data_IF_408980485319
#
_entry.id   IF_408980485319
#
_cell.length_a   1.000
_cell.length_b   1.000
_cell.length_c   1.000
_cell.angle_alpha   90.00
_cell.angle_beta   90.00
_cell.angle_gamma   90.00
#
_symmetry.space_group_name_H-M   'P 1'
#
loop_
_entity.id
_entity.type
_entity.pdbx_description
1 polymer ?
#
# COMPACT_ATOMS: atom_id res chain seq x y z
N UNK A 1 -51.31 14.32 9.50
CA UNK A 1 -51.48 13.12 10.66
C UNK A 1 -50.05 12.03 10.25
N UNK A 2 -49.51 12.33 11.41
CA UNK A 2 -48.82 11.19 12.51
C UNK A 2 -49.23 9.92 11.60
N UNK A 3 -47.91 9.04 12.06
CA UNK A 3 -46.85 8.92 12.97
C UNK A 3 -46.07 8.49 12.57
N UNK A 4 -44.54 8.56 13.30
CA UNK A 4 -43.28 8.55 13.53
C UNK A 4 -43.25 6.73 14.20
N UNK A 5 -42.60 5.97 13.88
CA UNK A 5 -42.24 4.97 14.74
C UNK A 5 -41.16 4.35 15.14
N UNK A 6 -40.65 5.23 16.03
CA UNK A 6 -39.46 5.04 16.36
C UNK A 6 -39.34 3.71 17.87
N UNK A 7 -38.22 2.84 17.79
CA UNK A 7 -38.24 2.21 18.63
C UNK A 7 -36.81 0.80 18.82
N UNK A 8 -36.12 0.52 19.67
CA UNK A 8 -36.25 0.12 20.82
C UNK A 8 -34.26 0.19 20.77
N UNK A 9 -33.32 0.68 22.12
CA UNK A 9 -32.85 0.56 22.40
C UNK A 9 -32.35 -0.96 23.26
N UNK A 10 -30.90 -1.32 22.69
CA UNK A 10 -30.97 -2.54 23.40
C UNK A 10 -29.55 -1.95 23.96
N UNK A 11 -28.92 -1.36 24.92
CA UNK A 11 -27.78 -1.63 26.14
C UNK A 11 -27.16 -3.12 26.08
N UNK A 12 -26.35 -3.28 26.19
CA UNK A 12 -25.37 -4.30 26.67
C UNK A 12 -24.03 -4.22 26.99
N UNK A 13 -24.43 -3.96 28.27
CA UNK A 13 -23.06 -3.59 29.72
C UNK A 13 -21.90 -4.49 29.76
N UNK A 14 -20.72 -4.09 29.73
CA UNK A 14 -19.35 -4.40 30.51
C UNK A 14 -19.23 -5.62 30.89
N UNK A 15 -18.24 -5.86 30.64
CA UNK A 15 -17.00 -7.13 31.61
C UNK A 15 -16.11 -6.59 31.70
N UNK A 16 -15.71 -5.40 32.74
CA UNK A 16 -14.34 -5.31 33.24
C UNK A 16 -13.28 -6.54 33.96
N UNK A 17 -11.95 -6.71 32.94
CA UNK A 17 -11.63 -8.48 33.35
C UNK A 17 -10.35 -7.62 33.46
N UNK A 18 -9.69 -7.30 35.01
CA UNK A 18 -8.48 -7.08 35.74
C UNK A 18 -7.74 -8.31 35.73
N UNK A 19 -6.49 -8.79 35.82
CA UNK A 19 -5.85 -9.68 36.29
C UNK A 19 -4.43 -9.51 35.80
N UNK A 20 -4.24 -9.01 37.11
CA UNK A 20 -2.74 -9.01 37.09
C UNK A 20 -2.38 -10.27 37.80
N UNK A 21 -1.00 -10.61 36.80
CA UNK A 21 0.18 -11.84 37.22
C UNK A 21 1.75 -10.87 37.45
N UNK A 22 2.20 -10.98 38.33
CA UNK A 22 3.20 -10.92 38.26
C UNK A 22 3.76 -12.10 38.96
N UNK A 23 4.44 -12.26 38.27
CA UNK A 23 5.68 -13.62 38.38
C UNK A 23 6.96 -13.19 38.00
N UNK A 24 8.03 -13.02 38.94
CA UNK A 24 9.75 -12.85 38.74
C UNK A 24 10.22 -14.27 38.98
N UNK A 25 10.75 -14.65 38.30
CA UNK A 25 11.82 -15.62 38.38
C UNK A 25 13.27 -14.98 38.84
N UNK A 26 13.48 -15.81 39.94
CA UNK A 26 14.86 -15.91 40.63
C UNK A 26 16.08 -16.01 38.83
N UNK A 27 17.12 -15.56 39.93
CA UNK A 27 18.19 -15.50 38.83
C UNK A 27 19.08 -16.57 38.82
N UNK A 28 19.30 -17.18 37.80
CA UNK A 28 20.25 -18.10 37.09
C UNK A 28 21.56 -17.51 36.76
N UNK A 29 22.65 -17.36 37.30
CA UNK A 29 24.28 -17.51 36.63
C UNK A 29 24.36 -18.67 36.13
N UNK A 30 24.44 -18.21 34.44
CA UNK A 30 25.17 -19.01 33.77
C UNK A 30 26.28 -18.02 32.70
N UNK A 31 27.72 -18.91 33.41
CA UNK A 31 28.96 -18.44 32.72
C UNK A 31 28.78 -19.34 31.00
N UNK A 32 28.80 -18.92 30.11
CA UNK A 32 29.92 -19.04 29.04
C UNK A 32 29.05 -19.44 27.60
N UNK A 33 29.61 -18.69 26.71
CA UNK A 33 29.79 -18.78 25.47
C UNK A 33 28.95 -19.69 24.11
N UNK A 34 28.16 -18.97 23.36
CA UNK A 34 28.44 -19.11 22.02
C UNK A 34 28.27 -17.62 21.20
N UNK A 35 29.63 -17.36 20.16
CA UNK A 35 29.05 -16.36 19.04
C UNK A 35 29.13 -17.35 18.11
N UNK A 36 27.63 -16.83 17.96
CA UNK A 36 27.09 -17.42 16.59
C UNK A 36 26.33 -16.41 15.59
N UNK A 37 26.86 -16.12 14.56
CA UNK A 37 26.16 -15.39 13.22
C UNK A 37 24.57 -15.10 13.56
N UNK A 38 24.22 -13.71 13.87
CA UNK A 38 23.22 -13.12 13.32
C UNK A 38 23.51 -12.24 12.26
N UNK A 39 23.60 -12.40 10.81
CA UNK A 39 23.43 -12.20 9.94
C UNK A 39 22.26 -11.00 10.27
N UNK A 40 22.43 -10.01 10.95
CA UNK A 40 21.12 -8.96 10.44
C UNK A 40 21.44 -8.33 9.36
N UNK A 41 20.43 -9.00 8.87
CA UNK A 41 19.84 -8.43 7.69
C UNK A 41 19.14 -7.29 7.94
N UNK A 42 19.97 -5.88 8.11
CA UNK A 42 19.07 -4.97 8.29
C UNK A 42 19.53 -4.05 6.85
N UNK A 43 18.70 -4.51 6.47
CA UNK A 43 17.65 -3.88 5.01
C UNK A 43 17.24 -2.29 5.68
N UNK A 44 18.43 -1.70 6.00
CA UNK A 44 17.40 -0.73 7.08
C UNK A 44 18.73 0.52 5.98
N UNK A 45 18.21 1.07 4.83
CA UNK A 45 18.40 2.46 4.35
C UNK A 45 17.69 2.85 2.98
N UNK A 46 16.36 1.58 2.79
CA UNK A 46 15.16 2.35 2.16
C UNK A 46 15.18 3.31 2.34
N UNK A 47 14.96 4.91 2.22
CA UNK A 47 14.79 6.42 2.95
C UNK A 47 13.01 6.01 3.44
N UNK A 48 12.45 6.69 4.58
CA UNK A 48 11.36 6.73 5.50
C UNK A 48 10.09 6.47 4.20
N UNK A 49 10.49 6.50 3.18
CA UNK A 49 9.22 6.68 2.20
C UNK A 49 8.95 6.10 1.29
N UNK A 50 10.66 5.16 0.79
CA UNK A 50 10.75 3.73 0.00
C UNK A 50 9.95 2.49 0.18
N UNK A 51 9.76 2.20 1.16
CA UNK A 51 8.95 0.75 0.70
C UNK A 51 7.48 1.27 0.96
N UNK A 52 7.03 2.41 1.90
CA UNK A 52 5.57 2.80 1.74
C UNK A 52 5.90 3.19 0.07
N UNK A 53 6.31 3.99 -0.57
CA UNK A 53 5.73 3.88 -2.15
C UNK A 53 5.92 2.81 -3.08
N UNK A 54 6.33 1.84 -2.51
CA UNK A 54 6.34 0.59 -3.34
C UNK A 54 5.43 -0.14 -3.25
N UNK A 55 4.81 -0.06 -1.68
CA UNK A 55 3.43 -1.16 -1.67
C UNK A 55 2.13 0.03 -2.44
N UNK A 56 2.28 1.49 -2.38
CA UNK A 56 1.24 1.90 -2.91
C UNK A 56 1.21 2.09 -4.30
N UNK A 57 2.49 2.19 -4.90
CA UNK A 57 2.64 1.58 -6.65
C UNK A 57 1.83 -0.07 -6.98
N UNK A 58 2.28 -0.83 -5.93
CA UNK A 58 1.38 -1.88 -6.15
C UNK A 58 0.29 -1.81 -5.82
N UNK A 59 -0.69 -1.70 -4.76
CA UNK A 59 -1.92 -1.32 -4.96
C UNK A 59 -2.50 -0.69 -6.30
N UNK A 60 -2.18 0.52 -6.42
CA UNK A 60 -2.60 1.29 -7.95
C UNK A 60 -2.64 0.57 -9.02
N UNK A 61 -1.14 -0.08 -9.18
CA UNK A 61 -1.14 -1.12 -10.33
C UNK A 61 -2.40 -1.88 -10.83
N UNK A 62 -2.63 -2.59 -9.13
CA UNK A 62 -3.81 -3.93 -9.25
C UNK A 62 -5.12 -2.78 -9.50
N UNK A 63 -5.12 -1.73 -8.90
CA UNK A 63 -6.75 -1.14 -9.67
C UNK A 63 -6.78 -0.61 -10.51
N UNK A 64 -5.59 -0.32 -11.37
CA UNK A 64 -5.62 -0.11 -12.38
C UNK A 64 -5.65 -1.29 -13.21
N UNK A 65 -5.10 -2.19 -13.05
CA UNK A 65 -5.19 -3.36 -13.95
C UNK A 65 -7.01 -3.80 -14.07
N UNK A 66 -7.83 -3.28 -13.51
CA UNK A 66 -9.36 -3.21 -13.30
C UNK A 66 -10.39 -2.47 -13.63
N UNK A 67 -9.89 -1.40 -13.94
CA UNK A 67 -10.00 -0.01 -14.89
C UNK A 67 -10.26 -0.19 -16.44
N UNK A 68 -11.54 0.52 -17.02
CA UNK A 68 -11.57 0.74 -18.34
C UNK A 68 -12.11 2.03 -18.69
N UNK A 69 -11.93 2.53 -19.96
CA UNK A 69 -11.93 3.39 -20.41
C UNK A 69 -13.42 4.03 -20.19
N UNK A 70 -14.51 2.98 -19.96
CA UNK A 70 -15.89 3.26 -19.94
C UNK A 70 -15.97 3.44 -18.32
N UNK A 71 -15.63 3.35 -17.21
CA UNK A 71 -15.48 3.50 -15.73
C UNK A 71 -15.53 5.43 -15.48
N UNK A 72 -16.50 5.39 -14.95
CA UNK A 72 -17.03 6.70 -14.73
C UNK A 72 -15.60 7.58 -13.42
N UNK A 73 -15.28 8.89 -13.85
CA UNK A 73 -14.18 9.18 -12.89
C UNK A 73 -14.30 10.65 -12.45
N UNK A 74 -13.44 11.03 -11.10
CA UNK A 74 -13.63 12.54 -11.34
C UNK A 74 -12.83 13.17 -11.90
N UNK A 75 -13.22 14.55 -12.39
CA UNK A 75 -11.78 15.14 -13.13
C UNK A 75 -11.36 15.63 -12.26
N UNK A 76 -9.94 15.45 -12.73
CA UNK A 76 -8.34 15.69 -12.43
C UNK A 76 -7.54 14.47 -11.58
N UNK A 77 -8.63 13.48 -11.65
CA UNK A 77 -7.68 12.26 -11.77
C UNK A 77 -6.88 11.77 -12.20
N UNK A 78 -6.19 11.06 -11.80
CA UNK A 78 -4.96 10.60 -13.02
C UNK A 78 -4.87 8.74 -12.74
N UNK A 79 -4.82 7.93 -13.90
CA UNK A 79 -4.61 6.65 -13.57
C UNK A 79 -4.03 6.04 -15.18
N UNK A 80 -3.68 4.64 -14.68
CA UNK A 80 -3.55 3.68 -16.25
C UNK A 80 -4.28 2.56 -16.48
N UNK A 81 -4.58 3.20 -17.79
CA UNK A 81 -6.19 2.44 -17.87
C UNK A 81 -5.70 1.60 -19.12
N UNK A 82 -6.26 0.75 -19.65
CA UNK A 82 -5.38 -0.01 -20.49
C UNK A 82 -4.15 -0.30 -21.14
N UNK A 83 -3.24 0.09 -20.28
CA UNK A 83 -1.85 0.27 -20.13
C UNK A 83 -1.33 1.62 -21.05
N UNK A 84 -2.44 3.03 -21.38
CA UNK A 84 -2.03 4.07 -21.16
C UNK A 84 -2.20 5.13 -20.02
N UNK A 85 -1.43 6.30 -20.00
CA UNK A 85 -1.90 7.30 -19.54
C UNK A 85 -2.79 8.24 -19.36
N UNK A 86 -4.19 7.98 -18.57
CA UNK A 86 -5.58 8.84 -18.74
C UNK A 86 -4.86 9.34 -17.69
N UNK A 87 -6.01 10.83 -18.22
CA UNK A 87 -6.27 11.54 -17.52
C UNK A 87 -7.91 12.16 -17.60
N UNK A 88 -8.74 12.23 -16.15
CA UNK A 88 -10.41 12.35 -16.14
C UNK A 88 -10.69 13.44 -16.80
N UNK A 89 -11.75 13.49 -17.53
CA UNK A 89 -11.96 14.87 -18.18
C UNK A 89 -13.35 14.95 -18.03
N UNK A 90 -14.66 16.00 -17.61
CA UNK A 90 -15.73 15.74 -17.91
C UNK A 90 -16.26 14.39 -17.12
N UNK A 91 -16.01 13.72 -16.56
CA UNK A 91 -15.90 12.63 -15.70
C UNK A 91 -15.59 11.32 -16.64
N UNK A 92 -14.81 11.29 -17.43
CA UNK A 92 -14.60 10.39 -18.72
C UNK A 92 -13.44 9.89 -18.30
N UNK A 93 -13.01 9.23 -18.54
CA UNK A 93 -10.69 8.94 -18.89
C UNK A 93 -10.28 8.99 -20.21
N UNK A 94 -9.69 10.02 -21.10
CA UNK A 94 -8.92 10.53 -21.76
C UNK A 94 -7.75 9.55 -21.63
N UNK A 95 -7.00 8.56 -22.10
CA UNK A 95 -6.26 7.88 -22.50
C UNK A 95 -5.41 8.29 -23.84
N UNK A 96 -3.88 8.88 -23.28
CA UNK A 96 -3.34 8.74 -24.18
C UNK A 96 -2.05 7.08 -24.00
N UNK A 97 -2.08 7.03 -25.14
CA UNK A 97 -1.03 6.09 -25.31
C UNK A 97 0.33 5.95 -25.09
N UNK A 98 1.06 5.03 -24.39
CA UNK A 98 2.47 4.82 -24.47
C UNK A 98 3.02 4.89 -25.57
N UNK A 99 4.16 4.85 -25.66
CA UNK A 99 5.16 4.45 -26.72
C UNK A 99 5.39 3.28 -26.79
N UNK A 100 5.50 2.59 -28.33
CA UNK A 100 5.45 0.84 -28.31
C UNK A 100 6.76 0.08 -27.66
N UNK A 101 6.35 -0.59 -27.03
CA UNK A 101 7.04 -1.33 -25.56
C UNK A 101 6.55 -1.37 -24.67
N UNK A 102 6.17 -0.16 -24.16
CA UNK A 102 5.79 0.92 -22.80
C UNK A 102 4.34 0.53 -22.85
N UNK A 103 4.20 0.39 -20.90
CA UNK A 103 2.60 0.43 -20.57
C UNK A 103 3.21 1.90 -19.47
N UNK A 104 1.62 2.45 -19.18
CA UNK A 104 1.64 2.88 -17.62
C UNK A 104 1.86 2.23 -17.12
N UNK A 105 2.53 2.66 -15.78
CA UNK A 105 2.23 1.84 -14.06
C UNK A 105 2.68 3.44 -13.53
N UNK A 106 2.30 2.73 -12.35
CA UNK A 106 2.41 3.56 -10.92
C UNK A 106 3.35 3.41 -10.39
N UNK A 107 4.73 4.24 -10.49
CA UNK A 107 5.92 4.01 -9.87
C UNK A 107 6.32 4.56 -8.76
N UNK A 108 7.16 3.91 -7.61
CA UNK A 108 7.37 4.36 -6.37
C UNK A 108 8.23 5.90 -6.90
N UNK A 109 8.05 6.92 -6.03
CA UNK A 109 9.09 7.98 -5.98
C UNK A 109 10.71 7.58 -5.35
N UNK A 110 11.42 8.34 -5.28
CA UNK A 110 13.11 7.79 -4.80
C UNK A 110 13.21 8.83 -3.88
N UNK A 111 12.89 10.54 -4.06
CA UNK A 111 13.17 11.46 -3.33
C UNK A 111 12.08 12.46 -2.06
N UNK A 112 11.03 11.11 -2.85
CA UNK A 112 9.47 12.08 -1.86
C UNK A 112 8.69 10.98 -1.31
N UNK A 113 7.62 11.36 -0.55
CA UNK A 113 6.36 10.30 -0.49
C UNK A 113 5.56 10.22 -1.33
N UNK A 114 5.26 9.14 -2.14
CA UNK A 114 3.65 8.80 -3.21
C UNK A 114 4.58 8.50 -3.91
N UNK A 115 3.86 8.17 -5.18
CA UNK A 115 4.13 7.37 -6.48
C UNK A 115 3.78 8.45 -7.45
N UNK A 116 4.50 8.27 -8.92
CA UNK A 116 4.20 8.92 -10.13
C UNK A 116 3.34 8.00 -11.32
N UNK A 117 2.89 8.56 -12.18
CA UNK A 117 2.61 7.21 -13.29
C UNK A 117 3.47 7.83 -14.22
N UNK A 118 4.09 7.15 -15.20
CA UNK A 118 4.89 6.86 -16.13
C UNK A 118 4.78 5.80 -17.04
N UNK A 119 5.04 6.16 -18.36
CA UNK A 119 5.62 4.76 -19.37
C UNK A 119 6.63 4.50 -19.18
N UNK A 120 6.82 3.00 -19.09
CA UNK A 120 8.17 2.12 -18.85
C UNK A 120 7.51 0.51 -19.26
N UNK A 121 8.35 0.03 -19.76
CA UNK A 121 8.52 -1.32 -19.55
C UNK A 121 8.27 -2.16 -18.42
N UNK A 122 7.41 -3.26 -18.62
CA UNK A 122 6.90 -3.88 -17.71
C UNK A 122 7.83 -4.71 -16.50
N UNK A 123 9.51 -4.72 -17.17
CA UNK A 123 10.49 -5.23 -16.79
C UNK A 123 10.88 -3.91 -15.62
N UNK A 124 11.17 -3.13 -16.47
CA UNK A 124 11.84 -1.98 -15.47
C UNK A 124 10.65 -1.71 -14.26
N UNK A 125 9.45 -1.29 -14.55
CA UNK A 125 8.53 -0.63 -13.64
C UNK A 125 8.25 -1.94 -12.35
N UNK A 126 8.95 -3.02 -12.83
CA UNK A 126 8.50 -4.18 -11.82
C UNK A 126 10.04 -4.37 -11.17
N UNK A 127 10.85 -3.94 -11.60
CA UNK A 127 12.30 -3.78 -10.69
C UNK A 127 12.65 -2.57 -10.40
N UNK A 128 11.82 -1.16 -10.48
CA UNK A 128 11.33 -0.46 -9.37
C UNK A 128 10.81 -0.49 -8.25
N UNK A 129 9.84 -1.39 -8.51
CA UNK A 129 9.11 -1.59 -7.45
C UNK A 129 9.79 -2.76 -6.27
N UNK A 130 10.25 -3.79 -7.00
CA UNK A 130 11.28 -4.88 -5.78
C UNK A 130 12.46 -3.58 -5.53
N UNK A 131 12.69 -2.90 -6.18
CA UNK A 131 13.97 -1.98 -5.14
C UNK A 131 13.89 -1.27 -4.08
N UNK A 132 12.61 -1.10 -4.17
CA UNK A 132 11.73 -0.37 -2.56
C UNK A 132 11.90 -1.35 -1.34
N UNK A 133 12.27 -2.90 -1.78
CA UNK A 133 12.37 -3.85 -0.47
C UNK A 133 11.28 -5.03 -0.31
N UNK A 134 10.30 -4.00 -0.94
CA UNK A 134 8.69 -4.79 -0.75
C UNK A 134 8.37 -5.47 -1.97
N UNK A 135 7.26 -7.26 -1.27
CA UNK A 135 7.17 -8.04 -1.74
C UNK A 135 5.71 -7.85 -1.81
N UNK A 136 4.50 -8.04 -2.46
CA UNK A 136 3.06 -7.83 -2.59
C UNK A 136 2.04 -6.77 -2.16
N UNK A 137 1.53 -6.29 -3.06
CA UNK A 137 0.68 -5.22 -2.22
C UNK A 137 -0.15 -5.15 -3.15
#
# INVERSE_FOLDING_TARGET
>A
MAARSSSFVLLATLACRLASVAAAPTGFEFLSVRADTNSTSSSSSSSSFAGANGLKAQQLNAQFASLSTNDSCTTGDQACVNGGFAQCVGGTWEVTECSSGTSCFALPLVNSAGTSLSCDSESDALARIEATGVSGG
#
